data_IF_616541196336
#
_entry.id   IF_616541196336
#
_cell.length_a   1.000
_cell.length_b   1.000
_cell.length_c   1.000
_cell.angle_alpha   90.00
_cell.angle_beta   90.00
_cell.angle_gamma   90.00
#
_symmetry.space_group_name_H-M   'P 1'
#
loop_
_entity.id
_entity.type
_entity.pdbx_description
1 polymer ?
#
# COMPACT_ATOMS: atom_id res chain seq x y z
N UNK A 1 33.12 -3.84 63.81
CA UNK A 1 33.40 -5.51 63.62
C UNK A 1 32.99 -6.26 62.88
N UNK A 2 33.93 -6.87 62.28
CA UNK A 2 34.03 -7.53 60.72
C UNK A 2 33.52 -8.94 61.07
N UNK A 3 32.59 -9.58 60.32
CA UNK A 3 31.50 -10.43 60.61
C UNK A 3 32.67 -11.41 59.85
N UNK A 4 33.04 -12.70 60.48
CA UNK A 4 34.09 -13.55 59.21
C UNK A 4 33.06 -14.65 58.67
N UNK A 5 33.05 -14.34 57.90
CA UNK A 5 32.13 -16.06 56.90
C UNK A 5 32.60 -17.02 57.19
N UNK A 6 31.82 -17.65 57.73
CA UNK A 6 32.35 -19.68 58.21
C UNK A 6 32.17 -19.91 56.80
N UNK A 7 33.32 -20.67 56.44
CA UNK A 7 33.51 -21.30 55.17
C UNK A 7 33.30 -22.89 55.93
N UNK A 8 31.90 -22.86 55.24
CA UNK A 8 31.49 -24.68 55.49
C UNK A 8 32.06 -25.81 54.96
N UNK A 9 32.57 -26.42 55.53
CA UNK A 9 33.34 -27.54 54.60
C UNK A 9 31.99 -28.86 53.70
N UNK A 10 32.26 -28.65 52.06
CA UNK A 10 31.13 -29.07 51.43
C UNK A 10 31.36 -30.66 51.82
N UNK A 11 30.15 -31.04 51.55
CA UNK A 11 30.67 -32.65 51.17
C UNK A 11 30.64 -33.02 49.86
N UNK A 12 31.30 -34.13 50.09
CA UNK A 12 32.02 -34.71 48.80
C UNK A 12 30.74 -34.88 47.91
N UNK A 13 30.43 -34.15 46.49
CA UNK A 13 29.06 -34.67 45.84
C UNK A 13 29.16 -35.43 45.27
N UNK A 14 28.33 -36.83 45.14
CA UNK A 14 28.22 -38.35 44.63
C UNK A 14 28.41 -38.29 43.07
N UNK A 15 29.29 -38.45 42.54
CA UNK A 15 29.87 -38.56 40.51
C UNK A 15 29.07 -39.14 40.36
N UNK A 16 28.30 -40.05 40.71
CA UNK A 16 27.76 -40.93 39.91
C UNK A 16 25.73 -40.59 39.77
N UNK A 17 25.45 -39.78 40.60
CA UNK A 17 24.19 -38.92 40.07
C UNK A 17 24.34 -37.32 39.17
N UNK A 18 25.39 -37.42 38.49
CA UNK A 18 25.66 -36.20 37.64
C UNK A 18 25.45 -36.56 36.36
N UNK A 19 24.14 -35.42 36.23
CA UNK A 19 23.71 -35.20 34.77
C UNK A 19 24.75 -34.76 34.01
N UNK A 20 25.08 -35.15 32.99
CA UNK A 20 25.95 -34.46 32.04
C UNK A 20 25.20 -33.63 30.67
N UNK A 21 25.17 -32.36 30.84
CA UNK A 21 24.46 -31.57 29.81
C UNK A 21 26.41 -31.54 28.68
N UNK A 22 25.61 -31.97 27.81
CA UNK A 22 26.30 -32.33 26.36
C UNK A 22 25.80 -31.52 25.44
N UNK A 23 26.52 -30.68 24.56
CA UNK A 23 25.67 -30.08 23.31
C UNK A 23 26.10 -31.20 22.24
N UNK A 24 25.21 -30.90 21.54
CA UNK A 24 24.75 -31.60 19.86
C UNK A 24 25.93 -30.29 18.91
N UNK A 25 27.58 -31.11 18.62
CA UNK A 25 28.36 -30.12 18.75
C UNK A 25 27.79 -29.79 17.16
N UNK A 26 26.55 -29.89 16.51
CA UNK A 26 26.54 -29.79 14.91
C UNK A 26 25.13 -28.18 15.47
N UNK A 27 24.12 -28.50 16.06
CA UNK A 27 23.43 -27.42 16.76
C UNK A 27 24.10 -26.25 17.26
N UNK A 28 25.34 -26.38 18.24
CA UNK A 28 26.37 -25.83 18.67
C UNK A 28 26.96 -24.48 17.78
N UNK A 29 27.03 -25.27 16.05
CA UNK A 29 28.27 -24.98 14.81
C UNK A 29 27.48 -24.37 14.60
N UNK A 30 25.86 -24.47 14.31
CA UNK A 30 25.17 -23.33 13.38
C UNK A 30 24.72 -22.58 14.74
N UNK A 31 24.61 -22.55 15.63
CA UNK A 31 24.67 -21.58 17.00
C UNK A 31 25.11 -20.46 16.38
N UNK A 32 26.12 -20.95 16.86
CA UNK A 32 27.27 -19.96 16.75
C UNK A 32 28.32 -19.76 15.13
N UNK A 33 28.17 -20.27 14.60
CA UNK A 33 28.27 -19.51 12.57
C UNK A 33 27.03 -18.73 12.30
N UNK A 34 25.81 -18.86 12.80
CA UNK A 34 24.68 -18.88 12.42
C UNK A 34 23.89 -17.61 12.51
N UNK A 35 24.67 -16.58 13.32
CA UNK A 35 24.90 -15.36 13.12
C UNK A 35 24.11 -14.40 12.06
N UNK A 36 24.79 -14.55 11.05
CA UNK A 36 24.33 -14.00 9.97
C UNK A 36 23.12 -14.40 9.77
N UNK A 37 22.61 -15.53 9.42
CA UNK A 37 21.56 -16.30 9.35
C UNK A 37 20.20 -15.49 9.76
N UNK A 38 20.68 -15.75 11.14
CA UNK A 38 19.21 -14.92 12.19
C UNK A 38 19.77 -13.42 11.50
N UNK A 39 20.28 -13.00 11.19
CA UNK A 39 20.30 -11.73 10.98
C UNK A 39 19.78 -11.12 10.05
N UNK A 40 19.68 -11.79 8.95
CA UNK A 40 18.98 -12.06 7.22
C UNK A 40 17.62 -12.21 7.98
N UNK A 41 17.40 -13.43 8.48
CA UNK A 41 15.74 -13.92 9.06
C UNK A 41 15.61 -12.29 9.41
N UNK A 42 15.75 -11.96 10.76
CA UNK A 42 15.50 -10.89 11.38
C UNK A 42 14.52 -9.60 10.34
N UNK A 43 16.12 -9.29 9.59
CA UNK A 43 16.11 -8.47 8.39
C UNK A 43 14.47 -8.58 7.29
N UNK A 44 14.54 -10.12 6.87
CA UNK A 44 13.14 -10.60 6.06
C UNK A 44 12.22 -10.58 6.36
N UNK A 45 11.70 -11.02 8.27
CA UNK A 45 10.62 -10.55 8.79
C UNK A 45 10.16 -9.41 8.90
N UNK A 46 11.03 -8.33 8.93
CA UNK A 46 10.96 -7.04 9.31
C UNK A 46 10.54 -6.17 7.97
N UNK A 47 11.27 -7.00 6.80
CA UNK A 47 10.45 -6.48 5.81
C UNK A 47 8.89 -7.17 5.59
N UNK A 48 9.00 -8.00 5.51
CA UNK A 48 7.25 -8.90 5.29
C UNK A 48 6.42 -8.16 6.09
N UNK A 49 6.64 -7.87 7.44
CA UNK A 49 5.62 -7.25 8.20
C UNK A 49 5.35 -6.24 7.70
N UNK A 50 6.37 -5.05 7.18
CA UNK A 50 5.98 -3.56 6.79
C UNK A 50 5.38 -3.77 5.38
N UNK A 51 5.66 -4.73 4.54
CA UNK A 51 4.99 -4.85 3.59
C UNK A 51 3.71 -5.27 3.21
N UNK A 52 3.24 -5.85 4.06
CA UNK A 52 1.78 -6.47 5.42
C UNK A 52 1.24 -5.66 5.38
N UNK A 53 1.67 -4.67 6.02
CA UNK A 53 1.12 -3.82 6.69
C UNK A 53 0.73 -2.22 5.85
N UNK A 54 1.83 -2.03 4.68
CA UNK A 54 1.27 -1.01 3.96
C UNK A 54 0.21 -1.93 2.70
N UNK A 55 0.23 -3.30 2.51
CA UNK A 55 -0.59 -4.33 1.33
C UNK A 55 -2.33 -3.52 2.37
N UNK A 56 -1.88 -3.35 3.69
CA UNK A 56 -3.45 -3.87 4.49
C UNK A 56 -3.95 -2.47 4.33
N UNK A 57 -3.10 -1.35 4.46
CA UNK A 57 -3.58 0.08 4.93
C UNK A 57 -3.92 0.08 2.78
N UNK A 58 -3.45 -0.29 2.19
CA UNK A 58 -3.70 -0.03 0.97
C UNK A 58 -5.37 -0.37 0.90
N UNK A 59 -5.37 -1.66 1.01
CA UNK A 59 -6.79 -2.23 1.02
C UNK A 59 -8.15 -2.02 1.51
N UNK A 60 -7.91 -1.24 2.54
CA UNK A 60 -8.70 -0.24 3.31
C UNK A 60 -9.12 0.81 2.85
N UNK A 61 -7.91 1.78 2.13
CA UNK A 61 -8.19 2.54 1.39
C UNK A 61 -8.61 2.32 0.40
N UNK A 62 -8.46 1.46 -0.55
CA UNK A 62 -9.34 1.03 -1.37
C UNK A 62 -11.11 1.10 -1.36
N UNK A 63 -10.82 0.10 -0.23
CA UNK A 63 -12.67 0.42 0.29
C UNK A 63 -13.62 1.82 0.55
N UNK A 64 -12.22 2.38 1.42
CA UNK A 64 -13.03 3.37 1.41
C UNK A 64 -13.26 4.20 0.29
N UNK A 65 -12.59 4.55 -0.83
CA UNK A 65 -12.65 4.79 -1.62
C UNK A 65 -13.59 4.41 -2.82
N UNK A 66 -14.09 2.98 -2.76
CA UNK A 66 -15.11 2.47 -3.22
C UNK A 66 -16.27 2.90 -2.48
N UNK A 67 -16.92 2.99 -0.83
CA UNK A 67 -17.51 3.14 -0.19
C UNK A 67 -18.33 5.06 -0.53
N UNK A 68 -17.04 5.75 -0.90
CA UNK A 68 -17.34 7.33 -0.96
C UNK A 68 -18.28 7.11 -2.22
N UNK A 69 -17.65 6.53 -3.41
CA UNK A 69 -18.11 6.74 -4.57
C UNK A 69 -19.60 5.99 -4.63
N UNK A 70 -19.80 5.25 -3.84
CA UNK A 70 -21.36 4.74 -4.12
C UNK A 70 -22.35 5.59 -3.25
N UNK A 71 -21.62 6.17 -1.70
CA UNK A 71 -22.76 7.07 -1.11
C UNK A 71 -23.13 8.37 -1.97
N UNK A 72 -21.95 8.44 -2.86
CA UNK A 72 -22.09 10.04 -3.86
C UNK A 72 -22.95 9.85 -4.70
N UNK A 73 -23.17 7.97 -5.49
CA UNK A 73 -23.56 8.10 -6.51
C UNK A 73 -25.39 7.67 -6.00
N UNK A 74 -25.41 7.36 -4.90
CA UNK A 74 -27.08 7.09 -4.10
C UNK A 74 -27.46 8.63 -3.87
N UNK A 75 -26.90 9.65 -3.44
CA UNK A 75 -27.23 10.95 -3.17
C UNK A 75 -27.76 11.41 -4.48
N UNK A 76 -26.81 11.39 -5.70
CA UNK A 76 -27.08 12.28 -6.77
C UNK A 76 -28.31 11.81 -7.44
N UNK A 77 -28.68 10.29 -7.29
CA UNK A 77 -29.99 9.76 -8.29
C UNK A 77 -31.30 10.14 -7.51
N UNK A 78 -31.18 10.17 -6.11
CA UNK A 78 -32.01 10.51 -4.97
C UNK A 78 -32.72 12.05 -4.80
N UNK A 79 -32.13 12.97 -5.73
CA UNK A 79 -32.63 14.70 -5.72
C UNK A 79 -33.99 14.44 -7.00
N UNK A 80 -34.73 14.74 -5.88
CA UNK A 80 -36.32 14.90 -6.33
C UNK A 80 -36.32 16.16 -7.69
N UNK A 81 -35.61 17.15 -7.07
CA UNK A 81 -35.27 18.36 -8.05
C UNK A 81 -34.45 18.11 -9.37
N UNK A 82 -34.14 17.30 -9.58
CA UNK A 82 -33.44 16.68 -11.27
C UNK A 82 -34.53 16.25 -11.62
N UNK A 83 -35.26 14.87 -11.13
CA UNK A 83 -36.34 14.22 -11.88
C UNK A 83 -37.52 15.06 -12.25
N UNK A 84 -37.93 16.85 -11.30
CA UNK A 84 -39.07 17.49 -12.00
C UNK A 84 -38.53 18.64 -12.68
N UNK A 85 -37.04 18.45 -13.15
CA UNK A 85 -36.81 19.42 -14.45
C UNK A 85 -36.20 18.12 -16.10
N UNK A 86 -36.46 17.69 -15.59
CA UNK A 86 -35.90 16.18 -16.70
C UNK A 86 -37.52 15.83 -17.42
N UNK A 87 -38.89 15.65 -16.32
CA UNK A 87 -40.07 15.73 -17.00
C UNK A 87 -40.92 16.04 -18.40
N UNK A 88 -40.78 15.33 -19.16
CA UNK A 88 -41.73 15.52 -20.57
C UNK A 88 -42.67 16.81 -20.56
N UNK A 89 -42.58 17.41 -20.86
CA UNK A 89 -44.20 18.09 -20.87
C UNK A 89 -44.81 17.61 -21.41
N UNK A 90 -46.33 16.79 -21.15
CA UNK A 90 -47.09 15.89 -21.89
C UNK A 90 -48.44 16.97 -21.98
N UNK A 91 -48.58 17.49 -23.58
CA UNK A 91 -50.07 18.22 -23.54
C UNK A 91 -51.37 16.84 -24.26
N UNK A 92 -51.90 16.78 -24.69
CA UNK A 92 -53.28 16.14 -25.05
C UNK A 92 -54.17 17.13 -25.43
N UNK A 93 -54.12 17.06 -27.02
CA UNK A 93 -54.74 17.92 -27.68
C UNK A 93 -56.32 16.68 -28.32
N UNK A 94 -57.44 17.64 -28.42
CA UNK A 94 -58.52 16.80 -28.84
C UNK A 94 -57.86 15.33 -30.27
N UNK A 95 -57.47 15.95 -31.15
CA UNK A 95 -56.82 15.52 -31.94
C UNK A 95 -55.33 14.18 -31.59
N UNK A 96 -54.45 14.82 -30.89
CA UNK A 96 -52.91 14.39 -31.10
C UNK A 96 -52.49 14.70 -29.51
N UNK A 97 -51.39 13.78 -29.47
CA UNK A 97 -50.32 14.39 -27.78
C UNK A 97 -49.11 14.70 -28.11
N UNK A 98 -48.77 16.14 -27.54
CA UNK A 98 -47.45 16.24 -28.53
C UNK A 98 -46.58 16.69 -27.05
N UNK A 99 -45.44 16.16 -26.92
CA UNK A 99 -44.56 15.67 -25.75
C UNK A 99 -43.38 16.78 -26.01
N UNK A 100 -42.99 18.27 -25.33
CA UNK A 100 -41.92 18.89 -25.07
C UNK A 100 -40.87 18.31 -24.30
N UNK A 101 -39.51 17.88 -24.79
CA UNK A 101 -38.25 17.53 -24.11
C UNK A 101 -37.28 18.32 -24.44
N UNK A 102 -36.09 18.41 -23.79
CA UNK A 102 -34.72 19.46 -24.09
C UNK A 102 -34.22 18.22 -25.44
N UNK A 103 -33.71 18.63 -26.65
CA UNK A 103 -33.05 18.40 -27.80
C UNK A 103 -31.95 17.63 -27.43
N UNK A 104 -31.22 18.10 -26.11
CA UNK A 104 -30.18 17.49 -25.60
C UNK A 104 -30.18 15.90 -25.58
N UNK A 105 -31.68 15.63 -25.26
CA UNK A 105 -32.09 14.14 -24.59
C UNK A 105 -32.19 13.28 -25.53
N UNK A 106 -33.29 13.91 -26.51
CA UNK A 106 -33.96 12.48 -27.50
C UNK A 106 -32.93 12.18 -28.73
N UNK A 107 -32.37 10.83 -28.18
CA UNK A 107 -31.51 9.95 -28.63
C UNK A 107 -31.58 10.23 -30.28
N UNK A 108 -31.53 10.63 -31.07
CA UNK A 108 -31.75 10.47 -32.37
C UNK A 108 -31.14 9.08 -33.36
N UNK A 109 -30.24 8.70 -32.22
CA UNK A 109 -28.80 7.23 -32.87
C UNK A 109 -29.79 6.40 -32.35
N UNK A 110 -30.72 6.13 -31.51
CA UNK A 110 -31.70 4.89 -31.46
C UNK A 110 -30.99 4.46 -30.22
N UNK A 111 -31.36 3.17 -29.01
CA UNK A 111 -31.16 2.79 -27.81
C UNK A 111 -29.19 2.33 -27.63
N UNK A 112 -28.54 2.85 -28.40
CA UNK A 112 -27.56 1.76 -28.00
C UNK A 112 -26.77 2.70 -27.61
N UNK A 113 -26.05 2.90 -25.83
CA UNK A 113 -25.71 3.76 -24.84
C UNK A 113 -24.10 3.96 -25.74
N UNK A 114 -23.79 4.51 -26.76
CA UNK A 114 -22.78 4.56 -27.74
C UNK A 114 -22.71 5.67 -27.81
N UNK A 115 -22.98 7.16 -27.05
CA UNK A 115 -22.24 8.26 -27.27
C UNK A 115 -20.46 8.37 -27.00
N UNK A 116 -20.24 9.49 -28.04
CA UNK A 116 -19.06 9.98 -27.83
C UNK A 116 -19.68 11.17 -26.86
N UNK A 117 -19.03 11.36 -25.33
CA UNK A 117 -19.35 12.66 -25.03
C UNK A 117 -19.18 14.09 -25.72
N UNK A 118 -19.69 14.79 -25.54
CA UNK A 118 -19.63 16.41 -25.62
C UNK A 118 -18.13 16.58 -25.36
N UNK A 119 -18.11 17.63 -27.39
CA UNK A 119 -16.57 17.84 -27.05
C UNK A 119 -16.40 19.28 -26.33
N UNK A 120 -15.92 18.89 -25.21
CA UNK A 120 -15.64 20.51 -24.74
C UNK A 120 -13.75 20.73 -25.05
N UNK A 121 -14.07 22.09 -26.13
CA UNK A 121 -12.64 22.03 -26.59
C UNK A 121 -11.56 22.18 -25.24
N UNK A 122 -10.65 21.92 -25.48
CA UNK A 122 -9.39 22.02 -24.32
C UNK A 122 -8.88 23.47 -24.93
N UNK A 123 -9.57 24.44 -24.05
CA UNK A 123 -9.15 26.17 -24.18
C UNK A 123 -7.26 25.26 -23.58
N UNK A 124 -6.59 25.41 -24.25
CA UNK A 124 -5.09 25.44 -23.81
C UNK A 124 -4.92 27.05 -23.88
N UNK A 125 -4.91 27.41 -22.05
CA UNK A 125 -4.50 28.41 -21.61
C UNK A 125 -2.95 27.84 -21.66
N UNK A 126 -1.97 27.91 -22.54
CA UNK A 126 -0.63 27.59 -22.29
C UNK A 126 -0.04 28.28 -20.78
N UNK A 127 0.22 27.45 -19.69
CA UNK A 127 0.96 27.46 -19.20
C UNK A 127 1.67 26.03 -18.16
N UNK A 128 2.00 25.37 -19.19
CA UNK A 128 2.91 23.76 -18.66
C UNK A 128 4.12 24.41 -17.95
N UNK A 129 4.65 25.21 -17.36
CA UNK A 129 6.03 25.39 -16.45
C UNK A 129 6.21 24.12 -15.96
N UNK A 130 6.78 23.21 -16.55
CA UNK A 130 6.92 22.05 -15.10
C UNK A 130 8.19 22.52 -14.33
N UNK A 131 7.85 23.38 -13.52
CA UNK A 131 8.92 23.27 -12.42
C UNK A 131 8.72 22.19 -11.18
N UNK A 132 9.38 21.51 -10.94
CA UNK A 132 9.50 20.71 -9.50
C UNK A 132 10.11 21.51 -8.58
N UNK A 133 9.09 21.85 -7.98
CA UNK A 133 9.61 22.52 -6.92
C UNK A 133 8.79 21.83 -5.92
N UNK A 134 9.64 21.45 -4.97
CA UNK A 134 8.84 20.22 -3.52
C UNK A 134 8.61 21.41 -2.38
N UNK A 135 7.28 21.59 -2.87
CA UNK A 135 6.15 22.38 -1.90
C UNK A 135 6.08 21.20 -0.76
N UNK A 136 6.70 21.23 0.21
CA UNK A 136 6.29 20.56 1.63
C UNK A 136 4.49 21.87 2.12
N UNK A 137 3.72 21.74 1.62
CA UNK A 137 2.87 22.10 2.38
C UNK A 137 2.48 21.85 3.63
N UNK A 138 2.04 22.67 4.73
CA UNK A 138 1.57 21.87 6.19
C UNK A 138 0.63 21.45 5.84
N UNK A 139 0.67 19.69 6.92
CA UNK A 139 -0.48 19.08 7.36
C UNK A 139 -1.82 19.37 6.88
N UNK A 140 -2.32 19.31 5.69
CA UNK A 140 -3.17 18.59 5.37
C UNK A 140 -3.90 17.37 5.43
N UNK A 141 -4.95 16.90 5.79
CA UNK A 141 -4.51 15.60 5.25
C UNK A 141 -5.24 15.43 4.15
N UNK A 142 -3.80 14.44 3.80
CA UNK A 142 -3.99 13.43 2.48
C UNK A 142 -5.30 13.76 1.66
N UNK A 143 -5.52 13.75 0.65
CA UNK A 143 -6.83 13.29 -0.28
C UNK A 143 -6.51 11.87 -0.09
N UNK A 144 -7.45 10.99 -0.64
CA UNK A 144 -7.86 9.65 -0.51
C UNK A 144 -6.91 9.23 -1.71
N UNK A 145 -6.64 9.87 -2.58
CA UNK A 145 -5.94 9.48 -3.91
C UNK A 145 -4.07 9.56 -3.76
N UNK A 146 -3.73 10.25 -2.89
CA UNK A 146 -3.07 10.71 -2.76
C UNK A 146 -2.57 10.46 -1.64
N UNK A 147 -3.21 9.54 -0.42
CA UNK A 147 -2.72 8.55 0.04
C UNK A 147 -2.64 7.14 -0.47
N UNK A 148 -3.34 6.77 -1.66
CA UNK A 148 -3.13 5.27 -2.48
C UNK A 148 -2.19 5.05 -2.89
N UNK A 149 -1.96 6.79 -3.86
CA UNK A 149 -0.19 7.00 -4.39
C UNK A 149 0.74 6.75 -3.58
N UNK A 150 0.94 7.49 -2.43
CA UNK A 150 2.00 7.02 -1.42
C UNK A 150 1.93 5.63 -1.20
N UNK A 151 0.86 5.08 -0.82
CA UNK A 151 1.51 3.22 -0.34
C UNK A 151 1.82 2.34 -1.94
N UNK A 152 1.62 2.77 -3.19
CA UNK A 152 1.90 2.41 -4.07
C UNK A 152 3.35 3.16 -4.23
N UNK A 153 4.02 4.02 -3.61
CA UNK A 153 5.45 4.55 -4.19
C UNK A 153 6.04 3.85 -3.14
N UNK A 154 5.34 3.71 -1.85
CA UNK A 154 6.39 2.74 -0.43
C UNK A 154 6.64 1.33 -1.22
N UNK A 155 5.78 0.71 -1.51
CA UNK A 155 6.02 -0.41 -2.45
C UNK A 155 6.88 -0.39 -3.71
N UNK A 156 6.99 0.52 -4.40
CA UNK A 156 7.54 0.66 -5.56
C UNK A 156 9.28 0.86 -5.51
N UNK A 157 9.00 1.40 -4.34
CA UNK A 157 10.62 2.22 -3.92
C UNK A 157 11.95 1.07 -2.94
N UNK A 158 10.42 0.74 -1.93
CA UNK A 158 10.82 -0.47 -1.58
C UNK A 158 12.21 -1.93 -2.46
N UNK A 159 10.99 -2.41 -3.59
CA UNK A 159 11.32 -3.27 -4.69
C UNK A 159 12.75 -2.56 -5.62
N UNK A 160 12.89 -1.41 -5.84
CA UNK A 160 14.11 -1.40 -6.05
C UNK A 160 15.39 -0.51 -5.33
N UNK A 161 15.26 -0.59 -4.20
CA UNK A 161 16.04 -0.97 -2.85
C UNK A 161 16.76 -2.21 -2.78
N UNK A 162 15.71 -2.89 -2.93
CA UNK A 162 15.99 -4.58 -2.79
C UNK A 162 16.97 -4.57 -3.94
N UNK A 163 16.68 -4.25 -5.35
CA UNK A 163 16.91 -4.82 -6.13
C UNK A 163 18.64 -4.57 -6.74
N UNK A 164 18.81 -2.72 -5.79
CA UNK A 164 20.00 -2.18 -6.31
C UNK A 164 21.10 -2.81 -5.44
N UNK A 165 20.70 -3.05 -3.88
CA UNK A 165 21.60 -3.79 -2.89
C UNK A 165 21.59 -5.18 -3.34
N UNK A 166 20.82 -5.90 -4.17
CA UNK A 166 21.15 -6.96 -4.61
C UNK A 166 22.31 -6.88 -5.29
N UNK A 167 22.17 -6.29 -6.45
CA UNK A 167 22.67 -6.44 -7.52
C UNK A 167 24.89 -5.00 -6.77
N UNK A 168 24.10 -4.45 -6.11
CA UNK A 168 25.54 -4.23 -5.49
C UNK A 168 26.54 -5.41 -4.31
N UNK A 169 25.69 -6.30 -3.49
CA UNK A 169 25.94 -7.54 -3.71
C UNK A 169 26.84 -8.21 -4.69
N UNK A 170 25.61 -8.74 -5.69
CA UNK A 170 26.58 -9.44 -6.97
C UNK A 170 27.31 -8.89 -7.19
N UNK A 171 28.23 -7.38 -7.29
CA UNK A 171 29.19 -6.86 -7.42
C UNK A 171 30.45 -7.11 -6.72
N UNK A 172 29.84 -7.07 -5.43
CA UNK A 172 31.16 -7.15 -4.30
C UNK A 172 31.36 -8.76 -4.47
N UNK A 173 30.50 -9.76 -4.28
CA UNK A 173 31.10 -11.35 -4.68
C UNK A 173 31.62 -11.36 -6.11
N UNK A 174 31.69 -10.72 -6.93
CA UNK A 174 32.38 -11.23 -8.10
C UNK A 174 33.85 -10.64 -8.13
N UNK A 175 33.96 -9.42 -7.38
CA UNK A 175 35.34 -8.88 -7.23
C UNK A 175 35.93 -9.47 -6.13
N UNK A 176 35.94 -10.75 -5.26
CA UNK A 176 36.40 -11.05 -4.37
C UNK A 176 36.92 -12.75 -4.59
N UNK A 177 36.10 -13.23 -6.11
CA UNK A 177 36.43 -14.17 -6.69
C UNK A 177 38.39 -14.34 -7.95
N UNK A 178 38.35 -13.29 -7.94
CA UNK A 178 39.31 -12.28 -9.00
C UNK A 178 40.93 -12.50 -8.15
N UNK A 179 41.11 -12.56 -7.02
CA UNK A 179 42.08 -12.41 -6.24
C UNK A 179 43.06 -13.68 -5.87
N UNK A 180 43.02 -14.49 -6.29
CA UNK A 180 43.49 -16.02 -5.72
C UNK A 180 43.70 -16.46 -7.32
N UNK A 181 45.05 -16.54 -7.70
CA UNK A 181 45.55 -17.08 -8.15
C UNK A 181 47.21 -16.32 -8.29
#
# INVERSE_FOLDING_TARGET
MAASSAKGKQRPKNRKTKTFLEFDEKLRQEYLRGFQKRKNERRKLAREKHDKRILEERKSLLKQARESKSSSKTSIMQSPEIEQLVKPEIFDLPEHTVTISNISEVDFVGKSGVRLGQNTGFDKDEDSQSADEEKKQPLGQKSLSQKLAHCSNQLSSQKQKCSHVGSEMRLRDGCCAAQKN
#
